data_IF_228117157665
#
_entry.id   IF_228117157665
#
_cell.length_a   1.000
_cell.length_b   1.000
_cell.length_c   1.000
_cell.angle_alpha   90.00
_cell.angle_beta   90.00
_cell.angle_gamma   90.00
#
_symmetry.space_group_name_H-M   'P 1'
#
loop_
_entity.id
_entity.type
_entity.pdbx_description
1 polymer ?
#
# COMPACT_ATOMS: atom_id res chain seq x y z
N UNK A 1 0.33 -54.34 25.91
CA UNK A 1 0.81 -53.12 26.32
C UNK A 1 1.06 -51.65 24.88
N UNK A 2 1.73 -52.67 23.85
CA UNK A 2 2.48 -51.56 22.80
C UNK A 2 1.64 -51.06 21.91
N UNK A 3 -0.16 -51.56 21.17
CA UNK A 3 -1.07 -50.88 20.48
C UNK A 3 -1.67 -49.59 21.09
N UNK A 4 -1.80 -49.27 22.32
CA UNK A 4 -2.42 -48.27 22.87
C UNK A 4 -1.32 -46.77 22.67
N UNK A 5 0.03 -47.31 22.84
CA UNK A 5 0.92 -46.04 22.52
C UNK A 5 1.20 -45.52 21.16
N UNK A 6 0.62 -46.84 20.37
CA UNK A 6 0.63 -46.73 18.77
C UNK A 6 -0.36 -45.69 18.27
N UNK A 7 -1.52 -46.05 18.89
CA UNK A 7 -2.76 -45.44 18.52
C UNK A 7 -2.81 -43.89 19.08
N UNK A 8 -1.87 -43.36 20.33
CA UNK A 8 -2.19 -42.17 21.25
C UNK A 8 -1.25 -41.02 19.96
N UNK A 9 -0.24 -42.02 19.46
CA UNK A 9 0.31 -41.13 18.77
C UNK A 9 -0.01 -41.06 17.49
N UNK A 10 -0.73 -41.47 16.65
CA UNK A 10 -1.41 -41.52 15.41
C UNK A 10 -2.77 -40.24 15.67
N UNK A 11 -2.77 -39.96 16.74
CA UNK A 11 -4.01 -39.07 17.43
C UNK A 11 -3.90 -37.92 17.07
N UNK A 12 -2.21 -37.98 18.02
CA UNK A 12 -1.75 -36.16 18.18
C UNK A 12 -0.92 -36.10 16.91
N UNK A 13 -0.58 -36.91 15.60
CA UNK A 13 0.05 -36.40 14.69
C UNK A 13 -1.54 -36.35 13.66
N UNK A 14 -2.40 -36.37 13.61
CA UNK A 14 -3.69 -36.25 13.22
C UNK A 14 -3.92 -34.69 13.49
N UNK A 15 -3.52 -34.60 14.96
CA UNK A 15 -4.61 -33.31 15.52
C UNK A 15 -3.35 -32.38 15.08
N UNK A 16 -2.30 -32.39 15.03
CA UNK A 16 -1.19 -31.55 14.59
C UNK A 16 -0.98 -31.25 12.87
N UNK A 17 -1.48 -32.33 11.97
CA UNK A 17 -1.81 -31.91 10.89
C UNK A 17 -3.58 -31.37 10.56
N UNK A 18 -4.11 -31.49 11.34
CA UNK A 18 -5.66 -30.54 10.98
C UNK A 18 -5.23 -29.27 11.72
N UNK A 19 -4.55 -29.04 12.75
CA UNK A 19 -4.18 -27.90 13.17
C UNK A 19 -3.39 -27.06 12.31
N UNK A 20 -2.78 -27.75 12.00
CA UNK A 20 -1.46 -26.68 10.98
C UNK A 20 -2.22 -27.27 9.60
N UNK A 21 -3.56 -27.36 9.14
CA UNK A 21 -4.12 -27.12 7.86
C UNK A 21 -5.34 -25.85 8.21
N UNK A 22 -5.70 -26.17 9.52
CA UNK A 22 -6.34 -25.11 9.79
C UNK A 22 -5.55 -23.53 9.68
N UNK A 23 -4.63 -23.80 10.38
CA UNK A 23 -3.51 -22.48 9.95
C UNK A 23 -3.35 -21.93 8.75
N UNK A 24 -3.18 -23.25 8.14
CA UNK A 24 -2.80 -23.27 6.48
C UNK A 24 -4.06 -22.89 5.49
N UNK A 25 -5.23 -22.86 5.84
CA UNK A 25 -6.52 -23.12 5.05
C UNK A 25 -6.32 -22.27 4.50
N UNK A 26 -5.90 -20.33 4.89
CA UNK A 26 -5.47 -19.02 4.37
C UNK A 26 -4.55 -19.07 3.27
N UNK A 27 -3.54 -20.08 3.91
CA UNK A 27 -2.39 -20.02 3.07
C UNK A 27 -2.12 -20.96 1.57
N UNK A 28 -2.16 -20.23 0.96
CA UNK A 28 -2.07 -20.80 -0.47
C UNK A 28 -1.01 -19.71 -0.56
N UNK A 29 0.67 -19.72 -0.77
CA UNK A 29 1.66 -18.76 -1.14
C UNK A 29 1.47 -18.66 -2.50
N UNK A 30 1.22 -19.40 -3.25
CA UNK A 30 1.17 -19.05 -4.85
C UNK A 30 -0.24 -19.31 -5.51
N UNK A 31 -1.38 -18.85 -4.65
CA UNK A 31 -2.54 -18.44 -5.39
C UNK A 31 -3.00 -17.52 -5.04
N UNK A 32 -2.53 -16.54 -6.49
CA UNK A 32 -3.25 -15.42 -6.19
C UNK A 32 -5.20 -15.13 -6.27
N UNK A 33 -5.09 -16.53 -6.06
CA UNK A 33 -6.44 -16.30 -5.67
C UNK A 33 -6.78 -15.42 -4.14
N UNK A 34 -6.18 -14.47 -3.72
CA UNK A 34 -7.47 -13.30 -3.55
C UNK A 34 -7.67 -12.45 -4.99
N UNK A 35 -8.99 -13.16 -5.16
CA UNK A 35 -9.30 -13.17 -6.26
C UNK A 35 -9.87 -11.24 -6.11
N UNK A 36 -9.05 -10.78 -6.73
CA UNK A 36 -10.01 -8.90 -6.86
C UNK A 36 -11.16 -9.50 -7.11
N UNK A 37 -12.07 -8.86 -6.50
CA UNK A 37 -14.02 -8.74 -6.99
C UNK A 37 -13.64 -8.68 -8.78
N UNK A 38 -13.95 -9.51 -9.18
CA UNK A 38 -14.66 -9.29 -10.58
C UNK A 38 -15.26 -7.77 -11.03
N UNK A 39 -15.53 -6.79 -11.48
CA UNK A 39 -16.48 -5.76 -11.44
C UNK A 39 -16.33 -4.79 -10.44
N UNK A 40 -14.73 -4.71 -9.78
CA UNK A 40 -14.36 -3.75 -9.20
C UNK A 40 -12.75 -3.08 -9.64
N UNK A 41 -12.66 -1.53 -9.38
CA UNK A 41 -11.44 -0.98 -9.59
C UNK A 41 -10.80 -0.68 -8.80
N UNK A 42 -9.19 -0.65 -8.63
CA UNK A 42 -8.48 -1.35 -7.75
C UNK A 42 -6.91 -0.03 -7.52
N UNK A 43 -6.95 0.78 -6.55
CA UNK A 43 -5.98 1.10 -6.44
C UNK A 43 -4.86 1.10 -5.64
N UNK A 44 -3.78 1.01 -5.35
CA UNK A 44 -2.62 1.60 -4.74
C UNK A 44 -3.05 2.62 -3.34
N UNK A 45 -2.04 1.95 -2.34
CA UNK A 45 -2.68 3.63 -1.24
C UNK A 45 -1.27 4.11 -0.68
N UNK A 46 -1.12 5.09 -1.33
CA UNK A 46 0.14 5.98 -1.08
C UNK A 46 0.11 7.31 0.09
N UNK A 47 1.59 7.37 0.39
CA UNK A 47 1.66 8.00 1.18
C UNK A 47 1.95 9.83 0.84
N UNK A 48 1.18 11.05 1.66
CA UNK A 48 1.48 11.87 0.95
C UNK A 48 2.49 12.88 2.21
N UNK A 49 3.71 13.78 1.86
CA UNK A 49 4.63 13.89 2.90
C UNK A 49 4.66 15.69 2.61
N UNK A 50 3.50 16.06 3.90
CA UNK A 50 3.48 17.90 4.22
C UNK A 50 4.61 18.65 4.13
N UNK A 51 5.95 17.77 4.20
CA UNK A 51 7.14 18.68 4.71
C UNK A 51 7.57 19.14 3.32
N UNK A 52 7.10 18.43 2.11
CA UNK A 52 7.27 18.55 0.97
C UNK A 52 7.49 19.53 0.15
N UNK A 53 8.12 20.61 -0.97
CA UNK A 53 7.70 21.38 -1.30
C UNK A 53 7.07 20.90 -2.26
N UNK A 54 6.49 20.09 -3.13
CA UNK A 54 5.89 19.63 -3.62
C UNK A 54 5.57 17.98 -4.47
N UNK A 55 4.46 17.77 -3.86
CA UNK A 55 4.28 16.16 -4.04
C UNK A 55 3.02 16.21 -5.49
N UNK A 56 4.03 15.36 -6.50
CA UNK A 56 3.92 15.19 -7.90
C UNK A 56 3.16 14.26 -7.98
N UNK A 57 1.91 13.98 -8.15
CA UNK A 57 1.33 12.40 -9.16
C UNK A 57 1.13 12.32 -10.70
N UNK A 58 2.03 11.26 -10.92
CA UNK A 58 1.51 10.91 -12.47
C UNK A 58 0.83 9.33 -12.27
N UNK A 59 -0.58 9.37 -12.60
CA UNK A 59 -1.77 8.95 -12.72
C UNK A 59 -1.52 7.83 -14.44
N UNK A 60 -1.91 7.17 -14.66
CA UNK A 60 -2.65 6.31 -15.57
C UNK A 60 -3.95 6.48 -16.02
N UNK A 61 -4.23 6.72 -17.17
CA UNK A 61 -5.78 6.70 -17.99
C UNK A 61 -5.80 5.09 -18.18
N UNK A 62 -6.18 4.28 -17.64
CA UNK A 62 -6.38 2.89 -17.97
C UNK A 62 -7.47 2.39 -18.90
N UNK A 63 -8.45 3.49 -19.26
CA UNK A 63 -9.39 3.75 -19.68
C UNK A 63 -8.94 3.84 -21.05
N UNK A 64 -8.49 5.28 -21.52
CA UNK A 64 -7.62 5.66 -22.53
C UNK A 64 -7.09 4.47 -23.24
N UNK A 65 -5.54 4.04 -22.22
CA UNK A 65 -4.78 2.64 -22.88
C UNK A 65 -5.88 1.41 -23.04
N UNK A 66 -6.39 1.20 -22.31
CA UNK A 66 -7.18 -0.19 -23.08
C UNK A 66 -8.17 0.11 -24.45
N UNK A 67 -8.52 1.10 -24.59
CA UNK A 67 -9.50 1.59 -25.82
C UNK A 67 -8.95 1.83 -26.92
N UNK A 68 -7.06 2.21 -26.49
CA UNK A 68 -6.52 2.62 -27.87
C UNK A 68 -6.83 4.04 -28.12
N UNK A 69 -7.53 4.91 -27.40
CA UNK A 69 -7.72 6.00 -28.22
C UNK A 69 -8.13 7.65 -26.95
N UNK A 70 -8.30 8.26 -26.76
CA UNK A 70 -8.06 9.48 -25.51
C UNK A 70 -9.39 9.22 -25.41
N UNK A 71 -9.74 9.15 -24.03
CA UNK A 71 -11.14 9.54 -23.09
C UNK A 71 -10.76 9.67 -22.02
N UNK A 72 -11.88 10.97 -21.95
CA UNK A 72 -12.12 11.73 -20.54
C UNK A 72 -12.49 11.36 -19.46
N UNK A 73 -11.48 11.39 -18.32
CA UNK A 73 -11.92 10.79 -17.05
C UNK A 73 -11.51 11.58 -15.64
N UNK A 74 -12.24 11.62 -14.81
CA UNK A 74 -11.86 12.54 -13.50
C UNK A 74 -10.46 11.46 -12.77
N UNK A 75 -9.52 11.58 -12.35
CA UNK A 75 -8.63 11.25 -11.39
C UNK A 75 -9.23 12.00 -9.99
N UNK A 76 -9.60 11.26 -9.00
CA UNK A 76 -10.48 11.30 -7.95
C UNK A 76 -9.20 10.94 -6.49
N UNK A 77 -8.80 11.66 -5.61
CA UNK A 77 -7.68 11.58 -5.14
C UNK A 77 -8.26 11.89 -3.63
N UNK A 78 -8.26 11.23 -2.71
CA UNK A 78 -8.66 10.96 -0.98
C UNK A 78 -8.21 11.18 -0.10
N UNK A 79 -7.83 11.87 0.85
CA UNK A 79 -6.68 12.14 1.46
C UNK A 79 -7.06 11.71 2.92
N UNK A 80 -6.83 11.06 3.68
CA UNK A 80 -7.02 10.42 5.16
C UNK A 80 -5.80 10.98 6.17
N UNK A 81 -5.97 11.47 6.86
CA UNK A 81 -5.33 12.02 7.87
C UNK A 81 -4.28 10.95 8.97
N UNK A 82 -3.49 10.93 9.95
CA UNK A 82 -3.08 9.64 10.77
C UNK A 82 -3.96 8.78 11.39
N UNK A 83 -5.43 9.15 11.78
CA UNK A 83 -6.28 8.86 12.08
C UNK A 83 -7.16 7.55 11.17
N UNK A 84 -7.09 7.91 9.92
CA UNK A 84 -7.79 7.70 9.16
C UNK A 84 -9.04 8.01 8.53
N UNK A 85 -9.84 9.08 8.60
CA UNK A 85 -10.52 10.25 8.53
C UNK A 85 -9.61 10.65 7.64
N UNK A 86 -10.96 10.69 6.70
CA UNK A 86 -11.14 11.59 4.94
C UNK A 86 -11.05 13.18 5.43
N UNK A 87 -10.01 13.82 4.89
CA UNK A 87 -10.00 14.93 5.46
C UNK A 87 -9.72 16.20 3.95
N UNK A 88 -9.81 15.52 3.24
CA UNK A 88 -10.12 15.98 1.55
C UNK A 88 -10.43 15.44 0.22
N UNK A 89 -10.16 15.55 -0.57
CA UNK A 89 -10.46 15.28 -1.51
C UNK A 89 -10.53 16.32 -2.70
N UNK A 90 -9.58 16.06 -3.89
CA UNK A 90 -8.86 16.54 -4.67
C UNK A 90 -9.74 15.79 -6.17
N UNK A 91 -10.17 16.65 -7.34
CA UNK A 91 -10.49 15.92 -8.80
C UNK A 91 -9.60 16.60 -9.74
N UNK A 92 -9.11 15.81 -10.80
CA UNK A 92 -8.18 16.40 -11.63
C UNK A 92 -8.68 15.60 -12.92
N UNK A 93 -9.44 16.14 -14.27
CA UNK A 93 -9.58 15.65 -15.35
C UNK A 93 -8.51 16.02 -16.81
N UNK A 94 -8.36 14.53 -17.70
CA UNK A 94 -7.53 14.10 -18.69
C UNK A 94 -8.17 13.28 -19.45
N UNK A 95 -7.63 13.76 -20.59
CA UNK A 95 -8.29 12.81 -21.68
C UNK A 95 -7.05 11.90 -22.03
N UNK A 96 -5.52 12.76 -21.84
CA UNK A 96 -4.44 11.85 -22.05
C UNK A 96 -4.21 10.62 -21.62
N UNK A 97 -3.38 9.85 -22.11
CA UNK A 97 -2.72 8.50 -21.46
C UNK A 97 -2.57 8.54 -19.94
N UNK A 98 -1.50 9.38 -19.50
CA UNK A 98 -1.12 10.21 -18.37
C UNK A 98 -1.42 11.59 -18.00
N UNK A 99 -1.85 11.51 -16.74
CA UNK A 99 -2.00 12.61 -15.85
C UNK A 99 -0.71 12.92 -15.18
N UNK A 100 -0.53 14.25 -15.11
CA UNK A 100 0.65 14.65 -14.30
C UNK A 100 0.04 15.99 -13.44
N UNK A 101 -0.22 15.39 -12.28
CA UNK A 101 -0.54 16.77 -11.71
C UNK A 101 0.46 17.06 -10.43
N UNK A 102 0.20 17.77 -9.83
CA UNK A 102 0.88 18.61 -8.24
C UNK A 102 -0.56 18.78 -7.31
N UNK A 103 -0.37 17.98 -6.44
CA UNK A 103 -1.32 17.45 -5.63
C UNK A 103 -1.26 18.87 -4.64
N UNK A 104 -2.70 19.35 -4.26
CA UNK A 104 -2.98 20.30 -3.53
C UNK A 104 -2.32 20.28 -1.75
N UNK A 105 -1.59 21.34 -1.11
CA UNK A 105 -1.89 20.64 0.25
C UNK A 105 -2.67 19.86 0.98
N UNK A 106 -3.42 18.91 1.65
CA UNK A 106 -4.43 19.06 2.37
C UNK A 106 -4.23 19.99 3.98
N UNK A 107 -5.37 19.99 4.53
CA UNK A 107 -5.50 21.21 5.95
C UNK A 107 -5.45 20.11 6.76
N UNK A 108 -4.19 19.96 7.44
CA UNK A 108 -3.11 19.10 8.29
C UNK A 108 -1.94 19.68 8.78
N UNK A 109 -1.77 19.18 10.28
CA UNK A 109 -0.43 19.24 10.68
C UNK A 109 0.11 18.28 10.99
N UNK A 110 0.12 16.73 10.41
CA UNK A 110 0.80 15.50 10.21
C UNK A 110 1.73 15.82 9.10
N UNK A 111 2.97 14.95 9.54
CA UNK A 111 4.04 15.20 8.72
C UNK A 111 3.74 13.89 7.43
N UNK A 112 2.89 13.22 7.99
CA UNK A 112 2.23 11.92 7.05
C UNK A 112 1.19 12.00 6.91
N UNK A 113 0.53 11.85 5.42
CA UNK A 113 -0.68 11.15 5.57
C UNK A 113 -1.02 10.15 4.87
N UNK A 114 -1.94 9.58 4.49
CA UNK A 114 -2.57 8.66 3.14
C UNK A 114 -3.15 9.23 2.13
N UNK A 115 -3.37 8.95 0.62
CA UNK A 115 -4.44 8.89 0.00
C UNK A 115 -4.56 7.94 -1.15
N UNK A 116 -6.02 7.61 -1.42
CA UNK A 116 -6.22 6.74 -2.47
C UNK A 116 -6.33 7.67 -3.68
N UNK A 117 -6.18 7.07 -4.94
CA UNK A 117 -6.09 6.95 -6.35
C UNK A 117 -7.06 6.59 -6.77
N UNK A 118 -7.96 7.47 -7.68
CA UNK A 118 -9.57 6.56 -8.71
C UNK A 118 -10.08 7.01 -9.84
N UNK A 119 -10.10 6.26 -11.16
CA UNK A 119 -10.23 6.63 -12.09
C UNK A 119 -11.55 6.73 -12.36
N UNK A 120 -12.38 7.10 -12.84
CA UNK A 120 -14.00 7.27 -13.40
C UNK A 120 -14.08 8.07 -14.60
N UNK A 121 -14.45 7.17 -15.89
CA UNK A 121 -14.93 7.68 -16.98
C UNK A 121 -16.04 9.28 -16.86
N UNK A 122 -15.98 10.26 -18.02
CA UNK A 122 -16.79 11.51 -17.63
C UNK A 122 -18.04 10.70 -18.59
N UNK A 123 -19.28 10.62 -18.11
CA UNK A 123 -20.32 9.50 -18.52
C UNK A 123 -20.71 10.31 -20.14
N UNK A 124 -20.60 11.66 -20.21
CA UNK A 124 -21.02 12.27 -21.45
C UNK A 124 -20.15 11.96 -22.73
N UNK A 125 -19.16 11.67 -22.27
CA UNK A 125 -18.11 11.45 -23.48
C UNK A 125 -18.00 10.08 -23.55
N UNK A 126 -19.01 8.66 -22.80
CA UNK A 126 -18.96 7.76 -23.03
C UNK A 126 -19.82 6.94 -23.96
N UNK A 127 -19.55 6.27 -25.46
CA UNK A 127 -20.21 5.60 -26.34
C UNK A 127 -20.69 5.10 -25.65
N UNK A 128 -21.99 3.73 -25.86
CA UNK A 128 -22.39 2.68 -25.70
C UNK A 128 -21.29 1.32 -26.19
N UNK A 129 -20.80 1.58 -26.88
CA UNK A 129 -19.88 0.34 -27.22
C UNK A 129 -18.78 0.92 -26.34
N UNK A 130 -18.43 1.73 -25.49
CA UNK A 130 -16.98 1.75 -24.68
C UNK A 130 -17.98 1.11 -23.63
N UNK A 131 -19.10 1.85 -23.04
CA UNK A 131 -19.63 1.07 -22.16
C UNK A 131 -19.13 -0.55 -21.71
N UNK A 132 -19.87 -0.99 -23.14
CA UNK A 132 -19.93 -2.50 -23.08
C UNK A 132 -18.51 -3.35 -22.99
N UNK A 133 -17.41 -3.03 -23.97
CA UNK A 133 -15.90 -2.82 -23.29
C UNK A 133 -15.14 -2.73 -22.07
N UNK A 134 -15.76 -1.72 -21.34
CA UNK A 134 -15.21 -1.86 -20.06
C UNK A 134 -16.08 -2.55 -19.09
N UNK A 135 -16.93 -2.75 -19.05
CA UNK A 135 -18.05 -3.32 -18.33
C UNK A 135 -17.06 -4.77 -18.61
N UNK A 136 -16.97 -5.48 -19.46
CA UNK A 136 -16.47 -6.77 -20.64
C UNK A 136 -15.28 -6.81 -19.31
N UNK A 137 -14.24 -5.71 -19.60
CA UNK A 137 -12.83 -5.82 -18.86
C UNK A 137 -13.14 -6.05 -17.14
N UNK A 138 -14.10 -5.03 -16.63
CA UNK A 138 -13.62 -4.91 -15.37
C UNK A 138 -14.59 -6.17 -14.87
N UNK A 139 -15.41 -6.95 -15.64
CA UNK A 139 -15.66 -8.17 -15.21
C UNK A 139 -14.79 -9.64 -15.39
N UNK A 140 -14.12 -9.58 -16.30
CA UNK A 140 -13.14 -10.30 -16.64
C UNK A 140 -11.99 -10.36 -15.59
N UNK A 141 -11.23 -8.69 -15.40
CA UNK A 141 -9.96 -8.79 -14.82
C UNK A 141 -10.36 -8.02 -13.49
N UNK A 142 -11.26 -7.14 -13.29
CA UNK A 142 -11.29 -6.28 -12.37
C UNK A 142 -9.83 -5.30 -12.94
N UNK A 143 -9.92 -3.45 -12.89
CA UNK A 143 -9.33 -2.86 -13.25
C UNK A 143 -8.13 -2.14 -12.16
N UNK A 144 -6.62 -2.30 -12.67
CA UNK A 144 -5.97 -1.69 -11.51
C UNK A 144 -5.71 -0.12 -11.62
N UNK A 145 -5.78 0.72 -11.27
CA UNK A 145 -5.31 1.95 -11.06
C UNK A 145 -4.16 1.91 -11.11
N UNK A 146 -2.71 2.49 -11.63
CA UNK A 146 -1.37 2.44 -11.10
C UNK A 146 -1.22 4.11 -11.16
N UNK A 147 -0.22 4.56 -10.53
CA UNK A 147 0.27 6.01 -10.26
C UNK A 147 1.27 5.73 -9.42
N UNK A 148 2.69 6.82 -9.61
CA UNK A 148 3.70 6.86 -9.29
C UNK A 148 3.75 9.04 -8.34
N UNK A 149 4.08 8.49 -7.25
CA UNK A 149 4.32 9.83 -6.35
C UNK A 149 5.77 10.30 -6.30
N UNK A 150 6.00 11.80 -6.97
CA UNK A 150 7.12 12.21 -7.06
C UNK A 150 7.13 13.16 -5.97
N UNK A 151 8.27 12.94 -4.59
CA UNK A 151 8.39 13.97 -4.09
C UNK A 151 9.66 14.89 -3.85
N UNK A 152 9.33 16.42 -3.99
CA UNK A 152 10.37 17.39 -3.99
C UNK A 152 10.63 17.91 -2.57
N UNK A 153 11.91 17.96 -2.04
CA UNK A 153 11.84 18.77 -1.03
C UNK A 153 12.53 20.12 -1.86
N UNK A 154 12.79 20.52 -2.81
CA UNK A 154 12.95 22.09 -3.73
C UNK A 154 12.53 22.19 -4.78
N UNK A 155 12.15 23.43 -4.87
CA UNK A 155 11.65 23.29 -6.53
C UNK A 155 13.08 22.56 -7.32
N UNK A 156 14.08 22.72 -7.47
CA UNK A 156 15.33 22.75 -8.66
C UNK A 156 15.34 21.44 -7.69
N UNK A 157 15.21 20.46 -6.50
CA UNK A 157 15.87 18.96 -6.32
C UNK A 157 15.30 18.16 -7.52
N UNK A 158 16.12 16.74 -8.20
CA UNK A 158 15.14 16.21 -8.73
C UNK A 158 14.25 15.50 -7.08
N UNK A 159 13.73 15.03 -8.00
CA UNK A 159 12.53 14.42 -6.99
C UNK A 159 12.57 12.76 -7.12
N UNK A 160 12.03 12.48 -5.65
CA UNK A 160 12.14 10.57 -5.68
C UNK A 160 10.94 9.97 -6.31
N UNK A 161 11.28 9.31 -6.76
CA UNK A 161 9.27 8.69 -7.01
C UNK A 161 9.55 7.21 -6.97
N UNK A 162 7.86 7.07 -6.33
CA UNK A 162 7.80 5.62 -5.50
C UNK A 162 6.52 5.32 -6.16
N UNK A 163 5.92 4.15 -6.30
CA UNK A 163 4.66 3.46 -6.09
C UNK A 163 3.98 3.62 -5.00
N UNK A 164 3.00 3.43 -4.80
CA UNK A 164 2.11 3.15 -3.61
C UNK A 164 2.31 1.70 -3.07
N UNK A 165 2.27 1.60 -1.13
CA UNK A 165 3.12 0.46 -0.71
C UNK A 165 1.76 -1.06 -0.88
N UNK A 166 0.29 -0.40 -0.74
CA UNK A 166 -0.44 -1.62 -0.80
C UNK A 166 -1.65 -1.18 -2.53
N UNK A 167 -1.77 -2.66 -3.05
CA UNK A 167 -2.59 -2.72 -4.02
C UNK A 167 -3.44 -3.43 -3.85
N UNK A 168 -4.85 -2.65 -4.49
CA UNK A 168 -6.12 -3.75 -3.93
C UNK A 168 -6.78 -2.98 -3.36
N UNK A 169 -7.11 -1.47 -3.22
CA UNK A 169 -7.80 -0.71 -2.43
C UNK A 169 -9.25 -0.31 -3.52
N UNK A 170 -10.78 -1.08 -3.86
CA UNK A 170 -11.29 -0.96 -4.15
C UNK A 170 -12.38 0.35 -4.08
N UNK A 171 -12.85 1.17 -4.11
CA UNK A 171 -13.84 2.12 -3.33
C UNK A 171 -15.54 1.54 -4.18
N UNK A 172 -16.41 0.91 -3.86
CA UNK A 172 -17.73 0.74 -4.44
C UNK A 172 -18.69 1.09 -3.55
N UNK A 173 -19.27 2.47 -4.21
CA UNK A 173 -20.53 3.14 -3.34
C UNK A 173 -20.21 3.35 -1.85
N UNK A 174 -19.20 4.36 -1.39
CA UNK A 174 -18.96 4.65 -0.29
C UNK A 174 -18.28 3.87 0.54
N UNK A 175 -18.09 2.50 0.19
CA UNK A 175 -17.80 1.30 1.02
C UNK A 175 -16.17 0.94 0.27
N UNK A 176 -15.44 0.67 0.88
CA UNK A 176 -13.90 0.13 0.96
C UNK A 176 -13.75 -1.28 0.80
N UNK A 177 -13.44 -1.59 -0.37
CA UNK A 177 -13.09 -3.14 -0.68
C UNK A 177 -11.73 -3.57 -0.67
N UNK A 178 -11.28 -4.16 0.26
CA UNK A 178 -9.78 -3.98 0.28
C UNK A 178 -9.19 -5.69 -0.05
N UNK A 179 -8.67 -6.16 -1.46
CA UNK A 179 -7.71 -6.76 -0.99
C UNK A 179 -6.76 -7.18 -0.40
N UNK A 180 -6.18 -6.50 0.23
CA UNK A 180 -5.65 -6.41 1.50
C UNK A 180 -6.18 -7.11 2.26
N UNK A 181 -6.00 -8.50 2.82
CA UNK A 181 -7.12 -8.66 4.03
C UNK A 181 -6.20 -9.48 5.18
N UNK A 182 -6.10 -8.86 5.84
CA UNK A 182 -5.03 -9.53 7.66
C UNK A 182 -5.75 -10.76 7.66
N UNK A 183 -4.40 -11.51 8.00
CA UNK A 183 -4.50 -13.26 7.90
C UNK A 183 -4.56 -13.20 9.72
N UNK A 184 -4.46 -14.96 10.04
CA UNK A 184 -4.37 -15.17 10.99
C UNK A 184 -2.96 -15.46 11.47
N UNK A 185 -2.18 -15.46 10.88
CA UNK A 185 -0.79 -15.89 10.52
C UNK A 185 -0.08 -14.30 10.98
N UNK A 186 0.99 -14.06 11.22
CA UNK A 186 1.75 -13.15 11.08
C UNK A 186 2.97 -13.13 9.83
N UNK A 187 3.20 -12.50 8.95
CA UNK A 187 4.43 -12.18 8.35
C UNK A 187 5.72 -11.75 8.37
N UNK A 188 6.96 -11.88 7.80
CA UNK A 188 7.86 -11.53 8.33
C UNK A 188 8.60 -10.04 6.94
N UNK A 189 8.78 -9.71 6.76
CA UNK A 189 9.09 -8.44 5.49
C UNK A 189 10.57 -8.30 5.88
N UNK A 190 11.80 -8.75 5.20
CA UNK A 190 13.05 -8.08 5.31
C UNK A 190 13.61 -7.10 4.43
N UNK A 191 13.39 -6.36 4.93
CA UNK A 191 14.17 -4.70 3.41
C UNK A 191 15.74 -5.50 3.21
N UNK A 192 15.53 -5.29 1.25
CA UNK A 192 16.70 -5.85 0.68
C UNK A 192 17.54 -4.30 1.21
N UNK A 193 16.93 -3.32 1.43
CA UNK A 193 17.72 -2.29 1.92
C UNK A 193 18.82 -2.17 3.09
N UNK A 194 19.93 -2.26 2.94
CA UNK A 194 20.80 -1.63 4.32
C UNK A 194 21.15 -0.41 4.82
N UNK A 195 20.36 0.24 6.16
CA UNK A 195 20.37 1.29 6.50
C UNK A 195 21.66 1.40 6.96
N UNK A 196 22.57 2.95 7.10
CA UNK A 196 23.40 3.26 7.35
C UNK A 196 23.35 4.40 8.25
N UNK A 197 23.82 3.87 9.45
CA UNK A 197 24.63 4.36 11.01
C UNK A 197 24.55 6.35 10.80
N UNK A 198 24.53 6.39 9.62
CA UNK A 198 24.92 7.91 9.08
C UNK A 198 24.01 8.63 8.94
N UNK A 199 22.82 7.83 8.90
CA UNK A 199 21.49 8.75 7.90
C UNK A 199 20.45 8.94 8.93
N UNK A 200 19.45 9.27 8.68
CA UNK A 200 18.38 9.57 9.57
C UNK A 200 17.30 9.32 8.90
N UNK A 201 16.41 8.36 9.36
CA UNK A 201 15.40 7.63 8.36
C UNK A 201 13.94 7.63 8.48
N UNK A 202 12.92 7.67 7.81
CA UNK A 202 11.16 7.67 8.50
C UNK A 202 10.92 6.30 7.96
N UNK A 203 10.24 5.07 8.86
CA UNK A 203 9.55 4.74 7.88
C UNK A 203 8.09 5.17 8.22
N UNK A 204 7.65 5.06 7.26
CA UNK A 204 6.09 5.43 6.95
C UNK A 204 5.41 4.23 7.02
N UNK A 205 4.26 4.01 7.77
CA UNK A 205 3.52 2.76 6.99
C UNK A 205 2.04 3.45 7.41
N UNK A 206 1.07 2.88 6.44
CA UNK A 206 -0.27 2.85 6.27
C UNK A 206 -0.81 1.93 6.47
N UNK A 207 -2.20 1.96 6.63
CA UNK A 207 -3.18 0.72 7.15
C UNK A 207 -4.43 0.77 5.95
N UNK A 208 -3.93 -0.08 5.21
CA UNK A 208 -5.10 -0.36 3.77
C UNK A 208 -6.30 -0.75 4.19
N UNK A 209 -6.62 -1.02 5.24
CA UNK A 209 -7.39 -2.03 5.98
C UNK A 209 -8.25 -1.22 6.78
N UNK A 210 -10.05 -2.04 6.85
CA UNK A 210 -10.80 -1.51 7.80
C UNK A 210 -10.73 -1.31 9.39
N UNK A 211 -9.87 -2.54 9.29
CA UNK A 211 -9.64 -2.87 10.90
C UNK A 211 -8.10 -2.01 11.33
N UNK A 212 -7.86 -1.89 12.87
CA UNK A 212 -6.88 -1.78 13.29
C UNK A 212 -6.03 -2.89 13.32
N UNK A 213 -4.61 -2.06 12.81
CA UNK A 213 -3.10 -3.48 12.14
C UNK A 213 -2.00 -3.10 13.25
N UNK A 214 -1.30 -3.88 13.83
CA UNK A 214 -0.18 -3.69 14.79
C UNK A 214 0.72 -4.59 13.83
N UNK A 215 1.42 -3.89 14.10
CA UNK A 215 2.91 -4.37 13.33
C UNK A 215 4.37 -3.82 14.33
N UNK A 216 5.16 -4.89 14.18
CA UNK A 216 6.56 -4.73 14.83
C UNK A 216 7.75 -4.73 14.19
N UNK A 217 8.32 -3.76 14.25
CA UNK A 217 9.55 -3.59 13.66
C UNK A 217 10.60 -3.92 14.29
N UNK A 218 11.86 -4.99 13.61
CA UNK A 218 12.93 -5.36 14.28
C UNK A 218 13.82 -5.02 13.48
N UNK A 219 15.31 -4.07 14.77
CA UNK A 219 16.49 -3.95 14.28
C UNK A 219 17.17 -5.22 14.12
N UNK A 220 18.31 -5.59 13.30
CA UNK A 220 18.97 -6.43 13.45
C UNK A 220 20.04 -6.06 13.49
N UNK A 221 20.83 -5.64 14.93
CA UNK A 221 22.61 -5.43 14.76
C UNK A 221 23.12 -6.20 15.70
N UNK A 222 24.39 -6.64 15.07
CA UNK A 222 24.96 -7.33 15.54
C UNK A 222 25.18 -8.43 17.25
N UNK A 223 23.89 -8.68 17.16
CA UNK A 223 23.17 -9.65 18.05
C UNK A 223 22.60 -9.20 19.45
N UNK A 224 22.01 -7.79 18.94
CA UNK A 224 20.97 -7.19 19.46
C UNK A 224 20.00 -7.01 18.84
N UNK A 225 18.35 -7.18 19.12
CA UNK A 225 17.15 -6.94 18.82
C UNK A 225 16.47 -5.84 19.52
N UNK A 226 16.12 -4.18 18.98
CA UNK A 226 15.18 -3.35 19.63
C UNK A 226 13.83 -4.02 18.90
N UNK A 227 12.67 -3.75 19.44
CA UNK A 227 11.37 -4.14 18.95
C UNK A 227 10.58 -3.00 18.93
N UNK A 228 10.16 -1.87 18.16
CA UNK A 228 9.17 -1.33 18.26
C UNK A 228 7.80 -1.79 17.99
N UNK A 229 6.93 -1.47 18.68
CA UNK A 229 5.75 -1.68 18.25
C UNK A 229 4.38 -0.88 17.90
N UNK A 230 4.02 -0.31 16.67
CA UNK A 230 3.04 0.22 15.85
C UNK A 230 1.50 -0.17 16.16
N UNK A 231 0.56 0.86 15.97
CA UNK A 231 -0.91 0.45 15.85
C UNK A 231 -1.00 1.13 15.08
N UNK A 232 -1.18 0.93 13.84
CA UNK A 232 -1.91 1.72 12.61
C UNK A 232 -3.85 1.84 12.96
N UNK A 233 -4.28 2.97 13.16
CA UNK A 233 -5.84 3.28 13.01
C UNK A 233 -5.84 2.94 11.13
N UNK A 234 -7.17 1.99 10.98
CA UNK A 234 -8.32 2.00 9.49
C UNK A 234 -7.59 3.19 9.00
N UNK A 235 -7.11 2.80 7.75
CA UNK A 235 -6.95 4.12 6.97
C UNK A 235 -5.82 5.37 7.43
N UNK A 236 -5.13 5.11 8.30
CA UNK A 236 -4.22 5.70 8.85
C UNK A 236 -2.71 5.36 8.56
N UNK A 237 -1.98 6.30 9.04
CA UNK A 237 -0.58 6.54 8.64
C UNK A 237 0.45 6.63 10.17
N UNK A 238 1.08 6.07 9.93
CA UNK A 238 2.08 6.14 11.48
C UNK A 238 3.40 5.72 11.14
N UNK A 239 4.50 6.47 11.40
CA UNK A 239 5.98 6.37 11.50
C UNK A 239 6.58 6.06 12.73
N UNK A 240 8.12 5.47 12.38
CA UNK A 240 8.94 5.30 13.34
C UNK A 240 10.01 6.37 12.63
N UNK A 241 10.95 7.37 13.25
CA UNK A 241 11.85 7.93 13.05
C UNK A 241 12.96 7.52 13.80
N UNK A 242 14.41 6.68 13.20
CA UNK A 242 15.27 6.00 13.69
C UNK A 242 16.69 6.97 12.71
N UNK A 243 18.11 6.68 13.57
CA UNK A 243 19.27 7.26 13.35
C UNK A 243 20.26 6.59 14.08
N UNK A 244 21.87 6.60 14.01
CA UNK A 244 22.59 5.70 14.06
C UNK A 244 22.54 4.16 13.64
N UNK A 245 21.19 3.85 13.04
CA UNK A 245 21.59 1.96 12.83
C UNK A 245 22.04 1.58 11.11
N UNK A 246 23.18 0.41 11.32
CA UNK A 246 23.48 0.37 10.34
C UNK A 246 22.79 -1.34 10.24
N UNK A 247 22.45 -1.80 9.22
CA UNK A 247 21.43 -3.30 8.84
C UNK A 247 20.42 -3.55 8.03
N UNK A 248 19.56 -4.78 7.86
CA UNK A 248 18.59 -4.34 7.18
C UNK A 248 17.61 -5.04 8.85
N UNK A 249 16.19 -3.75 8.51
CA UNK A 249 14.83 -3.92 9.03
C UNK A 249 14.06 -5.05 8.73
N UNK A 250 13.05 -5.78 9.94
CA UNK A 250 12.67 -6.92 9.67
C UNK A 250 10.87 -6.28 10.02
N UNK A 251 9.77 -6.43 9.43
CA UNK A 251 8.74 -5.97 9.77
C UNK A 251 7.81 -7.01 10.00
N UNK A 252 7.08 -7.76 10.86
CA UNK A 252 6.41 -8.30 11.45
C UNK A 252 4.97 -7.85 11.46
N UNK A 253 3.81 -8.22 10.42
CA UNK A 253 2.53 -7.78 10.25
C UNK A 253 2.02 -9.26 9.80
N UNK A 254 0.89 -8.73 10.78
CA UNK A 254 -0.27 -10.10 9.81
C UNK A 254 -0.83 -9.73 8.49
N UNK A 255 -0.63 -8.66 8.15
CA UNK A 255 -1.03 -7.83 6.59
C UNK A 255 0.57 -8.54 5.60
N UNK A 256 0.01 -9.84 4.89
CA UNK A 256 1.09 -10.06 3.79
C UNK A 256 1.77 -8.53 3.23
N UNK A 257 3.21 -8.61 2.90
CA UNK A 257 3.78 -7.58 2.58
C UNK A 257 4.02 -6.01 3.08
N UNK A 258 3.47 -6.37 4.38
CA UNK A 258 3.55 -5.12 5.14
C UNK A 258 4.66 -4.13 5.36
N UNK A 259 5.07 -3.91 3.84
CA UNK A 259 6.39 -2.82 4.05
C UNK A 259 6.23 -1.65 4.62
N UNK A 260 7.20 -0.58 4.99
CA UNK A 260 7.22 0.82 4.48
C UNK A 260 7.31 1.39 3.77
N UNK A 261 6.67 2.51 3.17
CA UNK A 261 8.07 3.60 2.27
C UNK A 261 9.25 4.12 3.25
N UNK A 262 10.40 4.09 3.00
CA UNK A 262 11.29 4.70 4.04
C UNK A 262 11.71 6.15 2.91
N UNK A 263 11.86 6.71 4.04
CA UNK A 263 12.06 8.37 3.79
C UNK A 263 13.44 8.46 4.30
N UNK A 264 14.31 8.92 3.58
CA UNK A 264 16.03 9.43 4.03
C UNK A 264 15.68 11.07 4.91
N UNK A 265 15.14 11.64 5.87
CA UNK A 265 14.81 12.59 6.21
C UNK A 265 16.03 12.91 7.65
N UNK A 266 15.86 14.10 7.93
CA UNK A 266 16.26 15.45 6.65
C UNK A 266 17.20 15.62 5.93
N UNK A 267 16.06 15.90 4.80
CA UNK A 267 17.66 16.10 3.49
C UNK A 267 18.98 16.56 3.34
N UNK A 268 19.71 16.07 3.22
CA UNK A 268 20.98 16.08 3.69
C UNK A 268 21.52 17.38 1.96
N UNK A 269 22.47 18.27 2.60
CA UNK A 269 22.80 18.81 1.24
C UNK A 269 23.26 18.05 0.06
N UNK A 270 23.85 16.61 0.37
CA UNK A 270 24.09 15.87 -0.83
C UNK A 270 22.54 14.84 -1.16
N UNK A 271 21.47 14.97 -1.06
CA UNK A 271 20.07 14.49 -1.38
C UNK A 271 19.66 14.28 -0.62
N UNK A 272 18.13 13.92 -1.03
CA UNK A 272 16.78 13.11 -0.37
C UNK A 272 16.35 11.93 -1.18
N UNK A 273 15.81 10.76 -0.34
CA UNK A 273 15.57 9.46 -1.20
C UNK A 273 14.25 9.47 -0.37
N UNK A 274 13.15 8.57 -1.30
CA UNK A 274 12.26 7.83 -0.74
C UNK A 274 11.98 7.04 -2.00
N UNK A 275 11.89 5.65 -0.99
CA UNK A 275 11.97 4.39 -1.74
C UNK A 275 11.14 3.05 -1.19
N UNK A 276 11.09 2.17 -1.28
CA UNK A 276 10.27 0.38 -1.09
C UNK A 276 11.96 0.06 -0.47
N UNK A 277 12.14 0.12 0.68
CA UNK A 277 13.22 -1.04 1.38
C UNK A 277 13.20 -2.49 0.81
#
# INVERSE_FOLDING_TARGET
MASNQLMNRKNFRKAIIVGEHIKNRSYSPFTLRSKLDQGKSYSDFFIYGTAFQSNTFIAENIYSMMLDEPLAVHHIFKFYDTKGCEISKHISATSDPFLRVNLPCPPTSDQYISFTHHVKPVQQHLEDAHNDLIARLMQSRGLQHRGYLIYKVRRLSIGSVVHGNFGGIALSENKYTYAAVKRNQTYDFTSAYSFSQDDQYHLVFNNPTVKKMSLRVKSCKENEFDTCELTLPPRGTEFIAFTGYKGNLVVKSSMPLCRPIVFKNPARSTGFDVFHP
#
